data_IF_436173477008
#
_entry.id   IF_436173477008
#
_cell.length_a   1.000
_cell.length_b   1.000
_cell.length_c   1.000
_cell.angle_alpha   90.00
_cell.angle_beta   90.00
_cell.angle_gamma   90.00
#
_symmetry.space_group_name_H-M   'P 1'
#
loop_
_entity.id
_entity.type
_entity.pdbx_description
1 polymer ?
#
# COMPACT_ATOMS: atom_id res chain seq x y z
N UNK A 1 -10.82 -47.16 -26.67
CA UNK A 1 -11.45 -46.93 -25.08
C UNK A 1 -11.01 -46.97 -24.15
N UNK A 2 -10.96 -46.24 -23.24
CA UNK A 2 -10.20 -45.92 -21.92
C UNK A 2 -10.45 -47.04 -20.93
N UNK A 3 -9.62 -47.70 -20.67
CA UNK A 3 -10.08 -48.81 -19.53
C UNK A 3 -10.84 -48.66 -18.31
N UNK A 4 -11.64 -49.11 -17.79
CA UNK A 4 -12.13 -48.92 -16.34
C UNK A 4 -11.06 -48.77 -15.32
N UNK A 5 -9.91 -49.64 -15.29
CA UNK A 5 -9.12 -49.26 -14.04
C UNK A 5 -8.47 -47.61 -14.43
N UNK A 6 -7.71 -47.38 -15.73
CA UNK A 6 -7.67 -46.16 -16.20
C UNK A 6 -8.74 -45.05 -15.75
N UNK A 7 -10.01 -44.97 -15.97
CA UNK A 7 -11.26 -44.51 -15.70
C UNK A 7 -11.09 -44.28 -14.23
N UNK A 8 -11.15 -45.13 -13.31
CA UNK A 8 -11.24 -45.06 -11.62
C UNK A 8 -9.64 -44.56 -11.18
N UNK A 9 -8.51 -44.57 -11.87
CA UNK A 9 -7.85 -43.52 -11.79
C UNK A 9 -7.99 -42.63 -11.86
N UNK A 10 -8.48 -41.56 -12.89
CA UNK A 10 -8.57 -41.00 -13.24
C UNK A 10 -9.46 -39.80 -12.27
N UNK A 11 -10.84 -40.89 -11.90
CA UNK A 11 -11.68 -40.03 -10.51
C UNK A 11 -10.62 -40.01 -9.81
N UNK A 12 -10.34 -40.76 -8.91
CA UNK A 12 -9.09 -40.96 -7.28
C UNK A 12 -8.70 -39.94 -7.56
N UNK A 13 -7.81 -39.48 -8.74
CA UNK A 13 -6.66 -37.92 -8.74
C UNK A 13 -7.14 -36.82 -8.86
N UNK A 14 -8.36 -36.76 -9.77
CA UNK A 14 -9.32 -35.61 -9.78
C UNK A 14 -9.75 -35.56 -8.16
N UNK A 15 -10.31 -36.35 -7.24
CA UNK A 15 -10.88 -36.47 -6.45
C UNK A 15 -9.62 -35.92 -5.47
N UNK A 16 -8.88 -36.26 -5.37
CA UNK A 16 -7.54 -36.00 -4.69
C UNK A 16 -7.08 -34.54 -4.84
N UNK A 17 -6.86 -34.37 -6.12
CA UNK A 17 -6.43 -32.70 -6.50
C UNK A 17 -7.80 -32.00 -6.36
N UNK A 18 -9.27 -32.32 -6.15
CA UNK A 18 -10.04 -31.46 -5.43
C UNK A 18 -10.18 -31.49 -4.08
N UNK A 19 -9.50 -32.64 -3.16
CA UNK A 19 -9.43 -32.48 -1.90
C UNK A 19 -8.32 -31.10 -1.81
N UNK A 20 -6.97 -31.43 -2.36
CA UNK A 20 -5.88 -30.48 -2.23
C UNK A 20 -6.33 -29.17 -2.76
N UNK A 21 -7.07 -28.71 -3.52
CA UNK A 21 -7.71 -27.83 -3.68
C UNK A 21 -8.33 -27.06 -2.59
N UNK A 22 -9.42 -28.02 -1.87
CA UNK A 22 -10.08 -27.33 -1.19
C UNK A 22 -8.89 -26.94 0.61
N UNK A 23 -8.23 -28.40 0.34
CA UNK A 23 -7.05 -27.99 1.88
C UNK A 23 -6.27 -26.91 1.70
N UNK A 24 -5.96 -25.99 0.65
CA UNK A 24 -5.07 -25.30 0.16
C UNK A 24 -5.78 -23.81 0.05
N UNK A 25 -7.24 -23.66 0.32
CA UNK A 25 -8.40 -22.48 0.46
C UNK A 25 -8.55 -22.06 1.67
N UNK A 26 -7.86 -22.94 2.72
CA UNK A 26 -7.79 -22.50 4.14
C UNK A 26 -6.46 -22.40 4.32
N UNK A 27 -5.89 -21.21 4.56
CA UNK A 27 -4.86 -20.63 5.35
C UNK A 27 -4.79 -21.63 6.79
N UNK A 28 -4.28 -22.16 7.08
CA UNK A 28 -3.91 -23.21 8.38
C UNK A 28 -4.61 -22.18 9.46
N UNK A 29 -5.85 -22.69 10.59
CA UNK A 29 -6.25 -21.76 11.43
C UNK A 29 -5.43 -22.13 12.58
N UNK A 30 -4.56 -21.33 12.82
CA UNK A 30 -3.46 -22.33 13.76
C UNK A 30 -2.46 -20.67 13.81
N UNK A 31 -3.28 -20.19 15.43
CA UNK A 31 -2.58 -18.64 15.65
C UNK A 31 -2.83 -17.05 14.97
N UNK A 32 -4.14 -16.76 15.03
CA UNK A 32 -4.00 -15.44 13.94
C UNK A 32 -3.31 -14.43 14.00
N UNK A 33 -2.63 -14.30 13.03
CA UNK A 33 -1.45 -13.58 12.67
C UNK A 33 -1.88 -12.28 13.06
N UNK A 34 -0.98 -11.33 13.82
CA UNK A 34 -0.97 -10.34 14.38
C UNK A 34 -0.92 -9.39 13.15
N UNK A 35 -1.65 -8.58 13.45
CA UNK A 35 -1.81 -7.26 12.12
C UNK A 35 -0.71 -6.75 12.23
N UNK A 36 0.07 -7.05 10.71
CA UNK A 36 1.41 -5.80 10.46
C UNK A 36 1.71 -4.86 11.29
N UNK A 37 3.12 -4.54 12.27
CA UNK A 37 2.81 -3.83 12.84
C UNK A 37 2.91 -3.53 14.64
N UNK A 38 1.82 -4.64 14.54
CA UNK A 38 1.06 -4.52 16.34
C UNK A 38 2.15 -5.24 17.17
N UNK A 39 3.39 -5.92 16.91
CA UNK A 39 4.61 -5.98 17.37
C UNK A 39 5.36 -5.31 18.19
N UNK A 40 5.57 -4.13 17.24
CA UNK A 40 7.05 -3.05 17.34
C UNK A 40 8.20 -3.67 17.00
N UNK A 41 8.06 -4.78 16.36
CA UNK A 41 9.37 -5.44 15.87
C UNK A 41 9.45 -5.55 14.23
N UNK A 42 8.47 -4.89 13.37
CA UNK A 42 8.54 -4.89 12.35
C UNK A 42 9.49 -3.91 11.34
N UNK A 43 10.17 -3.85 10.26
CA UNK A 43 10.77 -2.87 9.73
C UNK A 43 10.57 -1.55 9.27
N UNK A 44 9.22 -1.25 9.18
CA UNK A 44 8.28 -0.08 8.82
C UNK A 44 7.68 0.41 9.77
N UNK A 45 7.39 1.62 9.93
CA UNK A 45 5.88 2.37 10.40
C UNK A 45 5.09 1.89 9.78
N UNK A 46 3.61 1.67 10.28
CA UNK A 46 2.43 1.88 9.14
C UNK A 46 1.33 2.80 9.52
N UNK A 47 1.67 3.86 8.89
CA UNK A 47 0.86 5.34 9.07
C UNK A 47 -0.85 4.67 8.15
N UNK A 48 -2.19 4.65 8.95
CA UNK A 48 -3.25 4.29 8.56
C UNK A 48 -4.21 5.84 8.33
N UNK A 49 -4.53 5.94 6.93
CA UNK A 49 -5.08 7.27 6.18
C UNK A 49 -6.48 6.91 6.36
N UNK A 50 -6.67 6.02 6.03
CA UNK A 50 -8.40 5.31 5.87
C UNK A 50 -8.44 4.02 6.24
N UNK A 51 -9.45 3.66 6.78
CA UNK A 51 -9.93 2.15 6.97
C UNK A 51 -9.87 1.23 5.93
N UNK A 52 -9.65 0.16 5.91
CA UNK A 52 -9.45 -0.86 5.14
C UNK A 52 -10.33 -1.52 4.45
N UNK A 53 -11.82 -1.42 5.00
CA UNK A 53 -12.93 -1.54 4.43
C UNK A 53 -13.46 -0.96 3.53
N UNK A 54 -12.81 0.54 3.44
CA UNK A 54 -13.07 1.24 2.48
C UNK A 54 -12.89 0.86 0.65
N UNK A 55 -12.03 0.23 0.73
CA UNK A 55 -11.33 -0.55 -0.48
C UNK A 55 -11.51 -2.10 -0.90
N UNK A 56 -11.39 -2.52 -2.22
CA UNK A 56 -11.79 -3.81 -2.55
C UNK A 56 -10.22 -4.30 -3.08
N UNK A 57 -9.35 -3.29 -3.76
CA UNK A 57 -8.24 -4.04 -4.26
C UNK A 57 -7.08 -2.80 -3.87
N UNK A 58 -6.05 -3.46 -3.84
CA UNK A 58 -4.84 -2.71 -3.09
C UNK A 58 -3.44 -3.04 -3.94
N UNK A 59 -2.44 -1.91 -3.76
CA UNK A 59 -1.52 -2.10 -4.99
C UNK A 59 -0.40 -1.26 -3.97
N UNK A 60 0.72 -1.30 -4.04
CA UNK A 60 1.75 -0.92 -3.42
C UNK A 60 2.67 -0.11 -4.04
N UNK A 61 3.32 0.82 -4.36
CA UNK A 61 4.40 1.22 -4.91
C UNK A 61 5.24 2.08 -3.95
N UNK A 62 6.68 2.03 -4.48
CA UNK A 62 7.67 2.43 -3.77
C UNK A 62 7.51 3.91 -4.53
N UNK A 63 7.76 4.91 -3.31
CA UNK A 63 7.62 6.12 -3.64
C UNK A 63 9.14 7.52 -3.32
N UNK A 64 9.73 6.40 -2.55
CA UNK A 64 11.20 7.54 -2.06
C UNK A 64 12.10 7.46 -3.38
N UNK A 65 13.16 8.16 -3.07
CA UNK A 65 14.23 8.50 -4.11
C UNK A 65 14.96 6.93 -3.70
N UNK A 66 15.55 7.07 -2.21
CA UNK A 66 16.01 6.02 -2.10
C UNK A 66 15.30 4.51 -1.51
N UNK A 67 14.27 4.18 -1.80
CA UNK A 67 13.41 3.02 -1.54
C UNK A 67 12.67 3.40 0.23
N UNK A 68 12.19 2.42 0.70
CA UNK A 68 11.81 2.23 2.13
C UNK A 68 10.82 3.24 2.19
N UNK A 69 9.77 3.91 1.35
CA UNK A 69 8.76 4.26 1.64
C UNK A 69 7.53 4.20 0.70
N UNK A 70 6.77 3.29 1.18
CA UNK A 70 5.96 2.69 0.37
C UNK A 70 4.28 3.33 0.07
N UNK A 71 3.71 3.21 -0.83
CA UNK A 71 2.28 4.35 -0.97
C UNK A 71 1.29 2.91 -0.64
N UNK A 72 0.64 2.37 0.17
CA UNK A 72 -0.30 1.44 0.19
C UNK A 72 -1.83 2.35 -0.79
N UNK A 73 -1.94 2.06 -2.06
CA UNK A 73 -3.21 2.79 -2.44
C UNK A 73 -4.72 1.60 -3.00
N UNK A 74 -5.48 1.74 -2.48
CA UNK A 74 -6.65 0.93 -2.40
C UNK A 74 -7.77 1.87 -3.52
N UNK A 75 -8.64 0.54 -4.46
CA UNK A 75 -9.37 1.24 -5.15
C UNK A 75 -10.89 0.66 -4.40
N UNK A 76 -11.31 1.78 -4.64
CA UNK A 76 -13.07 1.91 -3.89
C UNK A 76 -13.99 1.04 -5.11
N UNK A 77 -15.03 0.55 -4.17
CA UNK A 77 -16.36 0.18 -5.27
C UNK A 77 -16.70 1.43 -6.24
N UNK A 78 -16.51 2.57 -6.06
CA UNK A 78 -16.76 3.22 -7.26
C UNK A 78 -15.86 3.36 -8.34
N UNK A 79 -14.70 2.80 -8.37
CA UNK A 79 -13.34 2.66 -8.99
C UNK A 79 -12.35 3.91 -8.62
N UNK A 80 -12.49 4.89 -7.74
CA UNK A 80 -11.56 5.28 -7.56
C UNK A 80 -10.39 4.82 -6.61
N UNK A 81 -9.79 5.47 -6.84
CA UNK A 81 -7.71 5.10 -6.53
C UNK A 81 -7.50 6.16 -4.97
N UNK A 82 -7.30 6.07 -3.63
CA UNK A 82 -7.16 6.43 -2.42
C UNK A 82 -6.00 6.20 -1.88
N UNK A 83 -5.28 6.64 -1.19
CA UNK A 83 -4.10 6.05 -0.07
C UNK A 83 -5.00 5.31 0.64
N UNK A 84 -4.39 4.17 0.99
CA UNK A 84 -4.83 3.70 2.20
C UNK A 84 -3.88 3.83 3.60
N UNK A 85 -2.68 3.62 3.37
CA UNK A 85 -1.49 3.48 4.51
C UNK A 85 -0.09 4.33 3.49
N UNK A 86 0.74 4.60 4.20
CA UNK A 86 1.77 4.61 4.24
C UNK A 86 3.05 3.73 5.12
N UNK A 87 3.87 3.34 4.36
CA UNK A 87 4.66 2.25 4.89
C UNK A 87 5.93 3.39 5.25
N UNK A 88 6.79 3.12 6.16
CA UNK A 88 7.97 4.66 6.17
C UNK A 88 9.21 3.31 6.85
N UNK A 89 10.03 3.08 6.23
CA UNK A 89 11.28 2.45 6.96
C UNK A 89 11.53 3.04 8.35
N UNK A 90 12.23 2.12 9.30
CA UNK A 90 12.67 2.57 10.54
C UNK A 90 13.80 3.21 9.94
N UNK A 91 14.39 3.11 9.35
CA UNK A 91 15.94 3.97 8.86
C UNK A 91 15.24 5.75 8.12
N UNK A 92 14.57 5.66 7.98
CA UNK A 92 14.10 7.40 7.05
C UNK A 92 12.83 8.25 8.50
N UNK A 93 12.59 7.30 9.68
CA UNK A 93 12.08 7.63 10.55
C UNK A 93 12.02 7.02 12.00
N UNK A 94 12.09 7.63 12.81
CA UNK A 94 12.47 7.10 14.41
C UNK A 94 11.06 7.32 15.32
N UNK A 95 11.03 6.73 16.40
CA UNK A 95 9.52 7.50 17.33
C UNK A 95 10.34 8.09 18.57
N UNK A 96 9.94 9.06 18.93
CA UNK A 96 10.26 10.26 20.14
C UNK A 96 9.17 10.26 20.80
N UNK A 97 9.19 10.18 22.27
CA UNK A 97 8.29 10.38 22.63
C UNK A 97 6.68 10.18 22.17
N UNK A 98 6.62 8.66 22.13
CA UNK A 98 5.35 8.65 20.93
C UNK A 98 5.33 9.30 19.66
N UNK A 99 5.97 10.38 18.65
CA UNK A 99 5.37 10.78 17.92
C UNK A 99 6.48 10.53 17.21
N UNK A 100 6.15 9.98 16.07
CA UNK A 100 6.46 9.56 14.45
C UNK A 100 7.73 10.69 14.20
N UNK A 101 8.81 11.02 13.96
CA UNK A 101 9.70 12.01 13.73
C UNK A 101 10.60 11.56 12.46
N UNK A 102 10.69 12.26 11.50
CA UNK A 102 11.20 11.91 10.19
C UNK A 102 12.49 12.39 10.31
N UNK A 103 13.35 11.49 9.67
CA UNK A 103 15.21 11.31 9.84
C UNK A 103 15.48 12.04 8.05
N UNK A 104 14.68 11.70 6.77
CA UNK A 104 15.39 12.03 5.87
C UNK A 104 14.10 12.96 5.29
N UNK A 105 14.35 14.36 4.15
CA UNK A 105 13.48 14.67 3.37
C UNK A 105 12.10 14.09 2.90
N UNK A 106 12.62 12.85 2.13
CA UNK A 106 11.40 12.04 1.73
C UNK A 106 10.27 11.73 2.86
N UNK A 107 10.93 11.16 4.05
CA UNK A 107 9.91 11.11 5.56
C UNK A 107 8.79 11.81 5.90
N UNK A 108 10.13 13.18 5.66
CA UNK A 108 9.02 14.22 5.99
C UNK A 108 8.04 15.25 5.46
N UNK A 109 8.35 14.94 3.64
CA UNK A 109 7.45 15.06 2.83
C UNK A 109 6.25 14.51 3.08
N UNK A 110 6.44 12.75 3.33
CA UNK A 110 5.39 12.58 3.30
C UNK A 110 4.50 12.49 4.68
N UNK A 111 5.38 12.80 5.89
CA UNK A 111 4.43 13.44 6.75
C UNK A 111 3.57 14.54 6.58
N UNK A 112 4.58 15.51 5.42
CA UNK A 112 3.47 16.91 5.38
C UNK A 112 2.30 16.80 4.76
N UNK A 113 2.23 15.72 4.25
CA UNK A 113 1.22 15.34 2.99
C UNK A 113 0.02 14.93 3.92
N UNK A 114 0.42 14.29 5.21
CA UNK A 114 -0.73 14.31 6.11
C UNK A 114 -1.81 15.16 6.34
N UNK A 115 -3.33 14.75 6.95
CA UNK A 115 -4.12 15.87 6.91
C UNK A 115 -4.02 16.25 8.44
N UNK A 116 -3.46 15.10 9.02
CA UNK A 116 -3.32 15.28 10.68
C UNK A 116 -1.74 14.48 10.96
N UNK A 117 -1.45 14.95 11.94
CA UNK A 117 -0.14 14.23 12.65
C UNK A 117 -0.48 13.05 12.78
N UNK A 118 0.73 11.95 12.77
CA UNK A 118 0.45 10.60 13.20
C UNK A 118 0.15 10.47 14.48
N UNK A 119 -0.81 9.93 14.49
CA UNK A 119 -0.99 9.50 16.57
C UNK A 119 -0.76 7.99 16.13
N UNK A 120 0.25 7.80 17.05
CA UNK A 120 0.63 6.37 17.68
C UNK A 120 -0.57 5.49 18.00
N UNK A 121 -0.93 4.20 17.75
CA UNK A 121 -2.14 3.22 18.13
C UNK A 121 -1.07 2.08 19.38
N UNK A 122 -0.57 1.48 18.77
CA UNK A 122 0.29 0.29 19.06
C UNK A 122 1.54 -0.26 18.02
N UNK A 123 2.71 -0.32 18.79
CA UNK A 123 3.52 -0.97 18.37
C UNK A 123 4.34 0.34 17.07
N UNK A 124 4.61 -0.54 15.62
CA UNK A 124 4.97 0.23 14.88
C UNK A 124 3.66 0.58 13.96
N UNK A 125 1.93 0.93 14.39
CA UNK A 125 1.09 1.71 14.22
C UNK A 125 0.72 3.03 14.56
N UNK A 126 0.62 3.70 13.58
CA UNK A 126 -0.32 5.19 13.73
C UNK A 126 -1.48 5.18 13.01
N UNK A 127 -2.13 5.93 13.18
CA UNK A 127 -3.27 6.51 12.45
C UNK A 127 -3.13 8.39 12.01
N UNK A 128 -4.02 8.71 10.79
CA UNK A 128 -3.35 10.31 10.50
C UNK A 128 -5.26 10.43 9.62
N UNK A 129 -5.00 11.57 9.24
CA UNK A 129 -5.90 11.75 8.40
C UNK A 129 -5.59 12.19 7.11
N UNK A 130 -6.22 11.78 6.32
CA UNK A 130 -6.51 11.95 4.74
C UNK A 130 -5.69 12.73 4.39
N UNK A 131 -4.81 13.52 3.37
CA UNK A 131 -5.03 14.76 3.01
C UNK A 131 -5.93 15.43 2.43
N UNK A 132 -5.72 16.92 3.20
CA UNK A 132 -7.01 17.84 2.81
C UNK A 132 -7.49 17.62 1.58
N UNK A 133 -8.86 17.67 0.98
CA UNK A 133 -8.74 17.67 -0.29
C UNK A 133 -8.99 19.34 -0.57
N UNK A 134 -8.49 19.55 -1.61
CA UNK A 134 -8.59 20.78 -2.30
C UNK A 134 -9.57 21.32 -3.05
N UNK A 135 -10.39 21.93 -3.22
CA UNK A 135 -11.65 22.33 -3.98
C UNK A 135 -11.14 21.96 -5.71
N UNK A 136 -12.08 21.86 -6.37
CA UNK A 136 -11.84 21.82 -7.56
C UNK A 136 -11.87 22.89 -8.63
N UNK A 137 -12.13 24.56 -7.58
CA UNK A 137 -11.95 26.05 -8.32
C UNK A 137 -10.88 26.15 -7.99
N UNK A 138 -9.75 25.34 -6.99
CA UNK A 138 -8.75 25.63 -6.43
C UNK A 138 -7.34 25.20 -7.19
N UNK A 139 -8.32 24.23 -7.98
CA UNK A 139 -6.95 23.81 -8.93
C UNK A 139 -6.84 24.21 -10.05
N UNK A 140 -5.86 24.11 -10.71
CA UNK A 140 -4.65 23.17 -10.62
C UNK A 140 -3.81 24.00 -9.71
N UNK A 141 -3.87 23.09 -8.63
CA UNK A 141 -2.40 23.11 -7.02
C UNK A 141 -0.80 23.93 -7.82
N UNK A 142 -0.19 24.47 -6.90
CA UNK A 142 1.35 25.12 -7.20
C UNK A 142 2.38 23.85 -7.65
N UNK A 143 1.98 22.65 -7.47
CA UNK A 143 2.59 21.18 -7.59
C UNK A 143 2.08 21.28 -8.90
N UNK A 144 0.48 21.02 -9.14
CA UNK A 144 0.30 20.36 -10.21
C UNK A 144 0.81 21.15 -11.19
N UNK A 145 0.40 22.65 -11.65
CA UNK A 145 1.57 23.44 -12.52
C UNK A 145 2.72 23.70 -12.69
N UNK A 146 3.58 23.04 -11.28
CA UNK A 146 4.88 23.11 -12.00
C UNK A 146 5.01 21.43 -12.55
N UNK A 147 4.31 20.23 -12.03
CA UNK A 147 4.55 19.04 -12.75
C UNK A 147 4.17 19.14 -14.44
N UNK A 148 3.01 20.03 -14.82
CA UNK A 148 2.70 20.45 -15.85
C UNK A 148 3.68 21.41 -16.75
N UNK A 149 4.30 21.95 -16.40
CA UNK A 149 5.44 22.53 -16.96
C UNK A 149 6.55 21.69 -17.21
N UNK A 150 7.35 20.46 -15.88
CA UNK A 150 8.11 19.95 -16.30
C UNK A 150 7.95 18.89 -17.55
N UNK A 151 6.45 18.62 -17.61
CA UNK A 151 6.09 17.28 -18.42
C UNK A 151 6.07 18.07 -19.96
N UNK A 152 5.82 19.30 -19.83
CA UNK A 152 5.69 20.08 -21.19
C UNK A 152 7.38 20.30 -21.61
N UNK A 153 7.89 20.58 -21.18
CA UNK A 153 9.41 20.90 -21.13
C UNK A 153 10.04 19.34 -21.57
N UNK A 154 10.01 18.64 -20.83
CA UNK A 154 10.28 17.15 -21.53
C UNK A 154 9.63 16.49 -22.45
N UNK A 155 8.66 16.82 -22.97
CA UNK A 155 7.97 16.39 -24.23
C UNK A 155 8.37 17.24 -25.25
N UNK A 156 9.33 18.30 -25.22
CA UNK A 156 9.26 19.18 -26.20
C UNK A 156 11.00 18.94 -26.24
N UNK A 157 11.81 18.83 -25.55
CA UNK A 157 12.89 18.13 -25.87
C UNK A 157 13.10 16.82 -26.20
N UNK A 158 12.31 16.04 -26.26
CA UNK A 158 12.00 14.33 -26.86
C UNK A 158 11.63 14.83 -28.06
N UNK A 159 10.88 15.86 -28.23
CA UNK A 159 10.65 16.35 -30.08
C UNK A 159 11.46 17.38 -30.62
N UNK A 160 13.17 17.88 -29.95
CA UNK A 160 14.03 18.37 -30.62
C UNK A 160 15.73 17.39 -30.98
N UNK A 161 15.89 16.80 -30.02
CA UNK A 161 16.30 15.84 -29.93
C UNK A 161 16.41 14.49 -31.01
N UNK A 162 15.60 14.94 -31.52
CA UNK A 162 15.36 13.84 -32.77
C UNK A 162 15.67 14.15 -34.05
#
# INVERSE_FOLDING_TARGET
>A
MATTKQRTAAKKNIKKAHTARHSMSSQPEGRRRSKPGTSGQGEFFHIEVRPTEEFEIFRTQDVGRQGGIERVAGKRGSGSWHTQKWMISKDHAHLDDGRLVPDTDDAREVLKELGSLPRHVDGDRFKAEPRPNVPESEKPTPAQQQARHRNIQKAQAARHGS
#
